data_IF_360092086776
#
_entry.id   IF_360092086776
#
_cell.length_a   1.000
_cell.length_b   1.000
_cell.length_c   1.000
_cell.angle_alpha   90.00
_cell.angle_beta   90.00
_cell.angle_gamma   90.00
#
_symmetry.space_group_name_H-M   'P 1'
#
loop_
_entity.id
_entity.type
_entity.pdbx_description
1 polymer ?
#
# COMPACT_ATOMS: atom_id res chain seq x y z
N UNK A 1 13.49 -13.62 -28.71
CA UNK A 1 13.05 -14.71 -27.74
C UNK A 1 11.88 -14.11 -26.97
N UNK A 2 10.56 -13.82 -26.86
CA UNK A 2 9.60 -13.47 -26.14
C UNK A 2 9.74 -13.84 -24.63
N UNK A 3 10.25 -13.31 -24.16
CA UNK A 3 10.10 -14.18 -22.07
C UNK A 3 8.75 -14.33 -22.36
N UNK A 4 8.44 -15.73 -21.75
CA UNK A 4 7.17 -16.16 -21.79
C UNK A 4 6.59 -16.01 -20.33
N UNK A 5 7.37 -15.26 -19.76
CA UNK A 5 6.87 -14.33 -18.45
C UNK A 5 6.45 -13.13 -18.39
N UNK A 6 6.00 -12.25 -19.37
CA UNK A 6 5.76 -10.95 -19.41
C UNK A 6 4.47 -11.06 -19.64
N UNK A 7 3.60 -10.38 -18.97
CA UNK A 7 2.37 -10.04 -18.66
C UNK A 7 1.90 -8.70 -18.92
N UNK A 8 0.82 -8.13 -19.10
CA UNK A 8 0.41 -6.66 -19.86
C UNK A 8 -0.69 -6.99 -18.68
N UNK A 9 -1.04 -5.69 -18.40
CA UNK A 9 -2.43 -5.17 -17.38
C UNK A 9 -2.44 -3.57 -17.95
N UNK A 10 -3.77 -3.24 -17.97
CA UNK A 10 -4.10 -1.45 -18.30
C UNK A 10 -4.50 -0.92 -17.11
N UNK A 11 -4.19 0.02 -16.60
CA UNK A 11 -4.68 0.75 -15.31
C UNK A 11 -5.15 2.09 -15.74
N UNK A 12 -6.30 2.07 -15.47
CA UNK A 12 -6.47 3.56 -15.09
C UNK A 12 -6.91 4.43 -13.99
N UNK A 13 -6.09 5.27 -13.80
CA UNK A 13 -5.90 5.35 -11.81
C UNK A 13 -6.11 6.86 -12.17
N UNK A 14 -6.80 7.92 -12.85
CA UNK A 14 -6.38 9.37 -12.79
C UNK A 14 -5.48 10.23 -13.87
N UNK A 15 -4.99 11.00 -13.11
CA UNK A 15 -3.73 11.35 -14.27
C UNK A 15 -2.60 10.41 -14.77
N UNK A 16 -2.51 9.58 -15.49
CA UNK A 16 -1.25 9.15 -16.05
C UNK A 16 0.07 9.11 -15.61
N UNK A 17 0.93 9.99 -15.75
CA UNK A 17 1.66 10.77 -15.50
C UNK A 17 2.11 10.08 -14.07
N UNK A 18 1.52 10.72 -12.93
CA UNK A 18 1.76 9.91 -11.80
C UNK A 18 1.67 8.04 -12.14
N UNK A 19 0.36 7.53 -12.28
CA UNK A 19 0.34 6.52 -12.42
C UNK A 19 1.83 6.27 -13.31
N UNK A 20 1.82 6.35 -14.45
CA UNK A 20 3.22 5.42 -15.28
C UNK A 20 4.05 5.88 -14.29
N UNK A 21 4.75 6.98 -13.53
CA UNK A 21 5.74 6.91 -13.23
C UNK A 21 5.70 6.28 -11.74
N UNK A 22 4.69 5.83 -11.01
CA UNK A 22 4.49 5.00 -10.11
C UNK A 22 4.51 3.57 -10.46
N UNK A 23 4.01 3.50 -11.27
CA UNK A 23 4.57 2.19 -11.93
C UNK A 23 5.93 1.18 -12.61
N UNK A 24 6.87 2.36 -13.02
CA UNK A 24 8.09 2.53 -13.64
C UNK A 24 8.74 2.11 -12.25
N UNK A 25 8.35 2.52 -11.52
CA UNK A 25 9.71 2.02 -9.71
C UNK A 25 9.37 1.17 -8.94
N UNK A 26 7.67 0.09 -9.66
CA UNK A 26 7.75 -0.98 -8.80
C UNK A 26 8.25 -2.20 -9.07
N UNK A 27 9.26 -3.30 -8.08
CA UNK A 27 10.28 -4.14 -8.40
C UNK A 27 9.38 -5.03 -9.47
N UNK A 28 10.01 -5.66 -10.25
CA UNK A 28 8.81 -6.24 -11.67
C UNK A 28 8.60 -5.96 -12.82
N UNK A 29 8.40 -4.30 -12.30
CA UNK A 29 7.86 -3.74 -13.85
C UNK A 29 9.23 -3.82 -14.87
N UNK A 30 8.45 -3.58 -15.84
CA UNK A 30 9.53 -3.96 -16.75
C UNK A 30 8.86 -2.43 -18.11
N UNK A 31 7.86 -2.18 -17.59
CA UNK A 31 7.65 -1.08 -18.89
C UNK A 31 5.80 -0.31 -18.22
N UNK A 32 6.25 0.76 -18.46
CA UNK A 32 4.89 1.18 -17.99
C UNK A 32 4.80 2.45 -19.16
N UNK A 33 3.67 2.49 -20.01
CA UNK A 33 3.04 3.41 -20.94
C UNK A 33 2.03 4.00 -20.98
N UNK A 34 2.12 5.82 -21.12
CA UNK A 34 0.59 6.07 -20.73
C UNK A 34 -0.09 6.44 -22.22
N UNK A 35 -1.33 5.94 -21.80
CA UNK A 35 -2.26 6.35 -23.42
C UNK A 35 -3.72 6.48 -22.77
N UNK A 36 -4.41 6.01 -23.73
CA UNK A 36 -5.92 6.65 -23.74
C UNK A 36 -6.92 5.26 -24.11
N UNK A 37 -7.34 4.34 -23.44
CA UNK A 37 -8.24 3.22 -23.14
C UNK A 37 -9.66 3.67 -23.14
N UNK A 38 -10.31 2.36 -23.79
CA UNK A 38 -12.43 1.93 -23.90
C UNK A 38 -12.66 3.37 -24.31
N UNK A 39 -12.42 4.72 -24.89
CA UNK A 39 -13.23 5.19 -25.24
C UNK A 39 -14.23 4.97 -26.59
N UNK A 40 -15.27 5.85 -26.99
CA UNK A 40 -16.06 5.77 -28.62
C UNK A 40 -15.63 5.67 -29.51
N UNK A 41 -14.25 5.93 -30.01
CA UNK A 41 -13.65 5.87 -31.03
C UNK A 41 -12.27 5.25 -31.23
N UNK A 42 -11.97 4.51 -32.11
CA UNK A 42 -10.75 4.24 -32.40
C UNK A 42 -9.55 4.44 -32.54
N UNK A 43 -9.76 5.92 -31.73
CA UNK A 43 -8.43 6.72 -32.33
C UNK A 43 -9.12 8.24 -31.73
N UNK A 44 -7.86 8.87 -30.97
CA UNK A 44 -7.95 9.76 -30.28
C UNK A 44 -6.63 10.35 -29.91
N UNK A 45 -6.79 12.03 -28.95
CA UNK A 45 -5.54 12.38 -28.59
C UNK A 45 -5.85 13.75 -28.04
N UNK A 46 -5.32 14.07 -27.03
CA UNK A 46 -5.17 14.67 -25.65
C UNK A 46 -6.01 15.34 -25.70
N UNK A 47 -6.14 16.72 -26.46
CA UNK A 47 -7.80 17.55 -26.71
C UNK A 47 -8.64 17.13 -26.94
N UNK A 48 -8.43 15.77 -27.04
CA UNK A 48 -10.23 15.26 -27.53
C UNK A 48 -10.70 14.00 -26.66
N UNK A 49 -9.69 13.63 -25.63
CA UNK A 49 -10.32 12.57 -24.77
C UNK A 49 -11.56 12.64 -24.28
N UNK A 50 -11.96 13.97 -23.55
CA UNK A 50 -13.06 14.43 -22.87
C UNK A 50 -14.25 14.66 -23.62
N UNK A 51 -14.19 14.29 -25.34
CA UNK A 51 -15.55 14.16 -26.23
C UNK A 51 -14.91 12.55 -26.57
N UNK A 52 -14.49 12.07 -26.87
CA UNK A 52 -14.10 10.80 -27.23
C UNK A 52 -14.20 9.64 -25.90
N UNK A 53 -14.20 10.27 -24.75
CA UNK A 53 -14.73 9.67 -23.66
C UNK A 53 -13.77 8.05 -23.50
N UNK A 54 -12.33 8.61 -23.74
CA UNK A 54 -11.12 7.94 -23.16
C UNK A 54 -11.33 7.87 -21.88
N UNK A 55 -10.72 7.04 -21.08
CA UNK A 55 -9.25 6.86 -19.79
C UNK A 55 -8.41 7.18 -20.25
N UNK A 56 -7.54 8.28 -19.16
CA UNK A 56 -5.95 8.03 -19.31
C UNK A 56 -5.86 7.06 -18.47
N UNK A 57 -5.30 6.17 -19.25
CA UNK A 57 -4.86 4.32 -18.45
C UNK A 57 -3.27 4.75 -19.03
N UNK A 58 -2.63 3.85 -17.68
CA UNK A 58 -1.18 3.38 -17.93
C UNK A 58 -1.42 1.74 -18.59
N UNK A 59 -0.79 1.32 -19.70
CA UNK A 59 -0.07 -0.53 -19.80
C UNK A 59 0.78 -0.44 -18.98
N UNK A 60 0.73 -0.97 -17.96
CA UNK A 60 2.04 -1.92 -17.79
C UNK A 60 2.32 -3.30 -17.83
N UNK A 61 3.63 -3.72 -18.19
CA UNK A 61 4.12 -4.97 -18.69
C UNK A 61 5.22 -5.17 -17.17
N UNK A 62 4.91 -6.30 -17.07
CA UNK A 62 5.46 -7.15 -16.16
C UNK A 62 6.09 -8.26 -15.98
N UNK A 63 7.14 -8.89 -15.29
CA UNK A 63 7.70 -10.19 -14.91
C UNK A 63 7.06 -10.90 -14.40
N UNK A 64 5.99 -11.55 -14.60
CA UNK A 64 5.41 -12.54 -13.62
C UNK A 64 5.94 -13.78 -12.58
N UNK A 65 7.17 -13.79 -12.62
CA UNK A 65 7.84 -14.23 -12.01
C UNK A 65 8.45 -13.51 -10.86
N UNK A 66 8.31 -12.15 -10.93
CA UNK A 66 9.08 -11.20 -9.88
C UNK A 66 8.14 -10.41 -9.29
N UNK A 67 6.97 -10.47 -10.01
CA UNK A 67 5.93 -9.54 -9.26
C UNK A 67 3.85 -10.26 -9.77
N UNK A 68 3.40 -10.43 -9.05
CA UNK A 68 2.15 -11.13 -9.76
C UNK A 68 1.04 -9.97 -9.73
N UNK A 69 -0.11 -10.46 -10.85
CA UNK A 69 -0.75 -9.66 -11.39
C UNK A 69 -1.72 -9.34 -9.65
N UNK A 70 -1.82 -10.07 -8.75
CA UNK A 70 -2.49 -9.63 -7.28
C UNK A 70 -1.53 -8.57 -6.57
N UNK A 71 0.05 -8.30 -6.83
CA UNK A 71 0.33 -7.59 -5.92
C UNK A 71 0.34 -6.25 -7.12
N UNK A 72 0.12 -6.03 -8.39
CA UNK A 72 0.24 -5.04 -9.34
C UNK A 72 -0.92 -4.62 -8.68
N UNK A 73 -2.43 -5.07 -8.82
CA UNK A 73 -3.43 -4.47 -8.26
C UNK A 73 -3.44 -4.16 -7.05
N UNK A 74 -2.69 -4.92 -6.02
CA UNK A 74 -2.72 -3.83 -4.85
C UNK A 74 -2.06 -2.71 -4.70
N UNK A 75 -0.77 -2.77 -5.70
CA UNK A 75 -0.27 -1.28 -5.67
C UNK A 75 -1.17 -0.40 -6.54
N UNK A 76 -1.68 -0.70 -7.37
CA UNK A 76 -3.36 0.42 -7.78
C UNK A 76 -3.87 0.67 -6.97
N UNK A 77 -4.51 -0.01 -6.09
CA UNK A 77 -5.63 0.30 -5.05
C UNK A 77 -4.90 0.90 -4.19
N UNK A 78 -3.71 1.59 -4.06
CA UNK A 78 -2.69 1.86 -2.57
C UNK A 78 -2.37 3.61 -3.48
N UNK A 79 -2.33 3.53 -4.47
CA UNK A 79 -2.72 5.16 -5.63
C UNK A 79 -3.91 5.51 -5.77
N UNK A 80 -4.96 5.15 -5.75
CA UNK A 80 -6.11 5.57 -6.20
C UNK A 80 -7.04 6.07 -4.72
N UNK A 81 -8.00 6.68 -5.38
CA UNK A 81 -9.37 6.37 -3.97
C UNK A 81 -10.76 5.62 -4.77
N UNK A 82 -10.74 4.04 -4.78
CA UNK A 82 -11.40 3.62 -5.53
C UNK A 82 -12.56 3.61 -5.54
N UNK A 83 -13.50 4.46 -4.50
CA UNK A 83 -14.80 5.36 -4.43
C UNK A 83 -15.00 6.41 -4.89
N UNK A 84 -13.83 7.56 -5.09
CA UNK A 84 -14.18 8.32 -6.17
C UNK A 84 -14.32 8.11 -7.73
N UNK A 85 -15.51 8.76 -8.06
CA UNK A 85 -16.29 8.61 -9.73
C UNK A 85 -15.86 9.86 -10.51
N UNK A 86 -14.87 9.54 -11.96
CA UNK A 86 -14.41 10.59 -12.57
C UNK A 86 -13.89 11.34 -11.74
N UNK A 87 -12.80 11.33 -10.60
CA UNK A 87 -12.16 12.12 -9.80
C UNK A 87 -10.88 11.25 -9.31
N UNK A 88 -9.80 11.96 -9.76
CA UNK A 88 -8.91 11.33 -8.64
C UNK A 88 -7.79 12.87 -7.83
N UNK A 89 -7.65 13.04 -6.94
CA UNK A 89 -6.86 14.19 -6.01
C UNK A 89 -7.91 15.45 -6.81
N UNK A 90 -7.40 16.47 -7.28
CA UNK A 90 -7.88 17.44 -8.01
C UNK A 90 -8.18 17.42 -9.48
N UNK A 91 -7.93 15.90 -10.00
CA UNK A 91 -8.43 15.89 -11.45
C UNK A 91 -9.74 15.61 -11.63
N UNK A 92 -10.55 16.22 -12.32
CA UNK A 92 -11.86 16.34 -12.42
C UNK A 92 -12.68 15.73 -13.49
N UNK A 93 -13.08 14.66 -13.89
CA UNK A 93 -13.45 14.53 -15.55
C UNK A 93 -13.48 13.10 -16.07
N UNK A 94 -14.24 12.94 -17.19
CA UNK A 94 -14.21 11.22 -17.30
C UNK A 94 -13.19 10.10 -17.41
N UNK A 95 -12.23 11.24 -18.08
CA UNK A 95 -11.23 10.88 -18.46
C UNK A 95 -10.00 10.55 -17.32
N UNK A 96 -10.36 10.70 -16.19
CA UNK A 96 -9.77 10.52 -14.79
C UNK A 96 -10.37 9.50 -13.91
N UNK A 97 -11.20 8.96 -15.14
CA UNK A 97 -11.94 7.73 -14.27
C UNK A 97 -11.54 6.56 -13.72
N UNK A 98 -11.56 5.56 -12.85
CA UNK A 98 -10.29 4.27 -12.35
C UNK A 98 -10.85 3.18 -13.26
N UNK A 99 -10.05 2.53 -13.54
CA UNK A 99 -10.46 1.36 -14.00
C UNK A 99 -9.19 0.04 -13.93
N UNK A 100 -9.52 -1.20 -13.93
CA UNK A 100 -8.93 -2.36 -14.88
C UNK A 100 -9.21 -3.01 -16.25
N UNK A 101 -8.49 -2.45 -16.96
CA UNK A 101 -8.83 -3.26 -18.22
C UNK A 101 -7.55 -4.54 -18.63
N UNK A 102 -8.27 -5.74 -19.16
CA UNK A 102 -7.44 -7.06 -19.13
C UNK A 102 -7.60 -7.25 -20.15
N UNK A 103 -6.77 -7.88 -21.00
CA UNK A 103 -6.64 -8.56 -22.27
C UNK A 103 -6.81 -10.22 -22.14
N UNK A 104 -6.40 -11.02 -20.88
CA UNK A 104 -6.75 -12.16 -20.83
C UNK A 104 -7.27 -12.63 -19.98
N UNK A 105 -8.72 -13.38 -20.35
CA UNK A 105 -9.73 -13.78 -19.37
C UNK A 105 -8.70 -14.73 -18.11
N UNK A 106 -8.06 -14.95 -18.08
CA UNK A 106 -7.26 -16.14 -16.97
C UNK A 106 -6.77 -15.06 -15.84
N UNK A 107 -7.09 -14.21 -15.73
CA UNK A 107 -6.54 -13.07 -15.49
C UNK A 107 -7.63 -12.22 -14.18
N UNK A 108 -8.86 -12.65 -14.91
CA UNK A 108 -10.30 -12.22 -14.09
C UNK A 108 -10.25 -12.27 -13.25
N UNK A 109 -10.00 -14.02 -12.64
CA UNK A 109 -10.20 -13.99 -10.93
C UNK A 109 -9.76 -13.64 -10.74
N UNK A 110 -8.53 -13.58 -10.77
CA UNK A 110 -7.12 -12.81 -9.70
C UNK A 110 -7.85 -11.61 -9.38
N UNK A 111 -8.50 -10.84 -10.29
CA UNK A 111 -8.62 -9.00 -10.82
C UNK A 111 -10.04 -9.60 -9.41
N UNK A 112 -11.38 -10.26 -10.05
CA UNK A 112 -12.45 -10.21 -9.42
C UNK A 112 -12.43 -10.14 -7.63
N UNK A 113 -11.00 -11.55 -7.60
CA UNK A 113 -11.36 -11.71 -5.95
C UNK A 113 -10.79 -10.48 -5.68
N UNK A 114 -9.54 -9.52 -5.94
CA UNK A 114 -9.22 -8.13 -5.21
C UNK A 114 -10.24 -7.85 -5.62
N UNK A 115 -11.12 -6.98 -5.98
CA UNK A 115 -12.04 -6.09 -6.33
C UNK A 115 -13.07 -6.72 -5.23
N UNK A 116 -13.34 -7.77 -4.80
CA UNK A 116 -14.53 -8.14 -3.48
C UNK A 116 -13.84 -7.88 -2.30
N UNK A 117 -12.33 -8.07 -2.42
CA UNK A 117 -11.87 -7.53 -0.86
C UNK A 117 -11.34 -6.28 -0.70
N UNK A 118 -11.74 -5.54 -1.90
CA UNK A 118 -10.98 -4.35 -1.77
C UNK A 118 -12.81 -3.63 -1.52
N UNK A 119 -14.07 -4.53 -2.06
CA UNK A 119 -15.45 -3.98 -1.79
C UNK A 119 -15.61 -4.12 -0.41
N UNK A 120 -15.19 -5.23 0.53
CA UNK A 120 -15.25 -5.62 1.83
C UNK A 120 -15.00 -4.74 2.92
N UNK A 121 -13.62 -4.30 2.19
CA UNK A 121 -12.71 -3.38 3.32
C UNK A 121 -13.42 -1.80 3.35
N UNK A 122 -14.12 -1.57 2.39
CA UNK A 122 -14.49 -0.33 2.05
C UNK A 122 -15.49 -0.10 2.63
N UNK A 123 -16.22 -1.45 2.73
CA UNK A 123 -17.79 -1.88 2.97
C UNK A 123 -18.83 -0.78 2.26
N UNK A 124 -18.54 -0.36 1.27
CA UNK A 124 -19.32 -0.39 -0.28
C UNK A 124 -18.88 -0.58 -1.41
N UNK A 125 -19.75 -0.42 -2.45
CA UNK A 125 -18.95 -0.80 -3.88
C UNK A 125 -18.06 0.01 -4.82
N UNK A 126 -17.66 -0.42 -4.90
CA UNK A 126 -16.03 0.32 -5.73
C UNK A 126 -16.73 1.39 -7.07
N UNK A 127 -15.89 2.63 -7.30
CA UNK A 127 -16.15 3.27 -8.28
C UNK A 127 -15.17 2.83 -9.34
N UNK A 128 -14.42 1.74 -9.20
CA UNK A 128 -13.83 1.01 -10.24
C UNK A 128 -13.91 0.35 -11.30
N UNK A 129 -14.01 0.81 -12.71
CA UNK A 129 -14.48 0.00 -13.75
C UNK A 129 -13.73 -1.76 -13.98
N UNK A 130 -14.43 -2.62 -14.12
CA UNK A 130 -13.49 -3.45 -14.81
C UNK A 130 -14.35 -4.22 -16.19
N UNK A 131 -13.36 -4.01 -17.00
CA UNK A 131 -13.57 -4.62 -18.48
C UNK A 131 -13.00 -4.83 -19.33
N UNK A 132 -13.38 -5.77 -20.30
CA UNK A 132 -12.26 -6.18 -20.96
C UNK A 132 -11.30 -4.76 -21.94
N UNK A 133 -9.88 -4.96 -22.03
CA UNK A 133 -9.50 -3.89 -23.35
C UNK A 133 -10.07 -4.35 -24.44
N UNK A 134 -11.10 -2.67 -24.94
CA UNK A 134 -11.51 -2.91 -26.26
C UNK A 134 -10.27 -1.86 -27.23
N UNK A 135 -9.44 -1.18 -26.75
CA UNK A 135 -8.55 -0.80 -27.57
C UNK A 135 -7.59 0.54 -26.54
N UNK A 136 -5.88 0.43 -26.92
CA UNK A 136 -5.58 1.04 -26.22
C UNK A 136 -4.53 2.31 -27.19
N UNK A 137 -4.59 3.62 -26.84
CA UNK A 137 -3.85 4.22 -27.79
C UNK A 137 -2.97 4.94 -27.07
N UNK A 138 -1.05 4.62 -27.70
CA UNK A 138 -0.21 5.23 -26.77
C UNK A 138 -0.25 6.71 -26.61
N UNK A 139 -0.13 7.65 -25.55
CA UNK A 139 -0.44 8.86 -25.75
C UNK A 139 0.86 9.53 -26.74
N UNK A 140 0.95 10.59 -26.71
CA UNK A 140 1.94 11.48 -27.07
C UNK A 140 3.27 11.55 -26.61
N UNK A 141 4.24 11.67 -27.01
CA UNK A 141 6.10 11.72 -26.85
C UNK A 141 5.95 12.22 -25.46
N UNK A 142 5.35 13.52 -25.71
CA UNK A 142 5.46 14.84 -24.39
C UNK A 142 5.06 14.31 -23.40
N UNK A 143 4.04 12.62 -23.74
CA UNK A 143 3.20 12.63 -22.01
C UNK A 143 3.75 11.69 -21.37
N UNK A 144 4.83 11.07 -22.27
CA UNK A 144 6.01 9.51 -21.94
C UNK A 144 6.74 9.83 -20.92
N UNK A 145 6.80 9.60 -19.88
CA UNK A 145 8.09 9.84 -18.72
C UNK A 145 7.99 11.14 -18.68
N UNK A 146 6.72 11.64 -18.32
CA UNK A 146 6.48 12.93 -17.86
C UNK A 146 6.98 13.85 -17.03
N UNK A 147 6.54 13.02 -15.57
CA UNK A 147 7.04 13.37 -13.81
C UNK A 147 9.16 13.10 -14.34
N UNK A 148 9.81 11.98 -14.77
CA UNK A 148 10.91 12.05 -15.18
C UNK A 148 12.01 12.88 -16.11
N UNK A 149 11.20 13.88 -16.81
CA UNK A 149 11.48 14.81 -17.72
C UNK A 149 11.31 16.36 -16.77
N UNK A 150 9.92 16.03 -16.04
CA UNK A 150 9.54 17.38 -15.34
C UNK A 150 9.66 16.67 -13.60
N UNK A 151 10.99 17.32 -13.34
CA UNK A 151 10.66 16.11 -11.56
C UNK A 151 9.68 16.96 -10.66
N UNK A 152 9.68 17.99 -11.17
CA UNK A 152 8.66 19.17 -10.26
C UNK A 152 7.24 19.25 -10.51
N UNK A 153 6.67 18.56 -11.84
CA UNK A 153 5.44 18.71 -12.40
C UNK A 153 4.46 17.91 -11.53
N UNK A 154 2.85 18.40 -11.69
CA UNK A 154 1.85 18.13 -11.09
C UNK A 154 1.77 16.74 -10.69
N UNK A 155 1.59 15.92 -9.86
CA UNK A 155 1.44 14.83 -9.56
C UNK A 155 0.40 14.58 -8.01
N UNK A 156 -0.38 14.21 -7.84
CA UNK A 156 -1.24 13.55 -6.50
C UNK A 156 -1.11 12.24 -6.37
N UNK A 157 -0.15 11.58 -6.57
CA UNK A 157 0.55 10.30 -6.21
C UNK A 157 1.98 10.31 -5.86
N UNK A 158 2.37 9.87 -4.09
CA UNK A 158 3.25 9.26 -3.66
C UNK A 158 4.22 8.48 -4.36
N UNK A 159 4.48 8.91 -5.40
CA UNK A 159 5.41 7.82 -6.41
C UNK A 159 6.70 6.94 -5.51
N UNK A 160 7.29 8.03 -4.50
CA UNK A 160 7.99 6.88 -3.65
C UNK A 160 7.46 6.13 -2.48
N UNK A 161 6.31 5.40 -2.69
CA UNK A 161 5.79 4.23 -1.76
C UNK A 161 5.80 2.83 -2.83
N UNK A 162 5.90 3.54 -4.38
CA UNK A 162 6.23 2.28 -5.18
C UNK A 162 7.45 1.09 -4.84
N UNK A 163 8.29 1.75 -4.32
CA UNK A 163 9.10 1.01 -3.36
C UNK A 163 9.15 0.55 -1.63
N UNK A 164 8.15 0.73 -1.62
CA UNK A 164 7.26 0.19 -0.53
C UNK A 164 6.91 -1.16 -0.66
N UNK A 165 7.14 -2.48 -0.07
CA UNK A 165 6.46 -3.82 -0.25
C UNK A 165 4.68 -3.28 -0.11
N UNK A 166 3.85 -4.63 -1.27
CA UNK A 166 3.12 -4.29 -0.70
C UNK A 166 2.69 -6.06 0.38
N UNK A 167 1.88 -5.61 1.34
CA UNK A 167 1.54 -6.41 2.34
C UNK A 167 0.00 -6.80 2.45
N UNK A 168 -0.06 -8.31 1.49
CA UNK A 168 -1.29 -9.11 1.16
C UNK A 168 -2.46 -8.95 2.16
N UNK A 169 -3.18 -8.37 3.00
CA UNK A 169 -3.95 -8.30 4.03
C UNK A 169 -5.02 -9.89 3.95
N UNK A 170 -4.93 -10.36 3.25
CA UNK A 170 -5.87 -12.12 3.14
C UNK A 170 -4.85 -12.98 3.22
N UNK A 171 -3.68 -12.87 3.55
CA UNK A 171 -2.67 -13.65 4.17
C UNK A 171 -3.14 -13.78 5.82
N UNK A 172 -3.53 -12.69 6.27
CA UNK A 172 -3.58 -12.10 7.98
C UNK A 172 -4.79 -12.77 8.34
N UNK A 173 -5.19 -13.24 9.23
CA UNK A 173 -6.37 -13.23 10.04
C UNK A 173 -6.59 -12.91 11.43
N UNK A 174 -7.27 -11.74 11.56
CA UNK A 174 -7.92 -11.92 12.98
C UNK A 174 -8.38 -12.76 13.74
N UNK A 175 -7.88 -13.33 15.13
CA UNK A 175 -8.96 -14.29 15.96
C UNK A 175 -9.31 -13.74 16.19
N UNK A 176 -10.86 -14.62 16.64
CA UNK A 176 -12.01 -13.96 17.30
C UNK A 176 -11.20 -13.80 19.08
N UNK A 177 -12.26 -12.98 19.60
CA UNK A 177 -12.20 -12.41 21.16
C UNK A 177 -11.61 -13.70 22.03
N UNK A 178 -12.43 -14.48 22.00
CA UNK A 178 -11.66 -15.93 23.12
C UNK A 178 -10.41 -16.62 22.74
N UNK A 179 -10.20 -16.78 21.15
CA UNK A 179 -8.64 -17.37 21.15
C UNK A 179 -7.64 -15.91 21.24
N UNK A 180 -7.85 -14.96 21.11
CA UNK A 180 -7.64 -13.69 21.71
C UNK A 180 -6.64 -13.76 22.82
N UNK A 181 -7.90 -14.05 23.56
CA UNK A 181 -7.32 -13.90 25.51
C UNK A 181 -6.88 -15.27 25.84
N UNK A 182 -7.19 -16.20 24.91
CA UNK A 182 -6.12 -17.73 25.18
C UNK A 182 -4.70 -17.54 24.80
N UNK A 183 -4.43 -16.64 23.43
CA UNK A 183 -2.88 -16.98 22.37
C UNK A 183 -2.29 -15.48 23.39
N UNK A 184 -2.56 -14.29 23.80
CA UNK A 184 -1.84 -13.26 24.16
C UNK A 184 -1.91 -13.05 25.54
N UNK A 185 -0.14 -12.75 26.06
CA UNK A 185 -0.15 -12.24 27.35
C UNK A 185 -1.40 -11.34 28.24
N UNK A 186 -2.06 -11.46 29.26
CA UNK A 186 -2.83 -10.20 29.85
C UNK A 186 -2.70 -8.80 30.07
N UNK A 187 -1.39 -8.37 29.46
CA UNK A 187 -0.90 -7.49 29.10
C UNK A 187 -0.69 -7.03 27.53
N UNK A 188 -0.39 -8.30 26.59
CA UNK A 188 -0.62 -7.46 25.22
C UNK A 188 -2.14 -7.34 24.82
N UNK A 189 -3.07 -8.29 25.52
CA UNK A 189 -4.48 -8.43 25.59
C UNK A 189 -5.20 -6.90 25.86
N UNK A 190 -4.96 -6.60 27.15
CA UNK A 190 -5.10 -5.07 27.52
C UNK A 190 -4.37 -4.11 26.70
N UNK A 191 -3.48 -4.15 25.88
CA UNK A 191 -2.89 -2.99 25.12
C UNK A 191 -3.64 -3.34 24.43
N UNK A 192 -3.48 -4.40 23.08
CA UNK A 192 -4.46 -4.59 21.51
C UNK A 192 -5.78 -4.40 21.93
N UNK A 193 -6.30 -4.63 22.81
CA UNK A 193 -7.81 -5.10 22.65
C UNK A 193 -8.85 -4.13 23.61
N UNK A 194 -7.88 -3.72 24.79
CA UNK A 194 -8.73 -2.84 25.74
C UNK A 194 -8.33 -1.09 25.70
N UNK A 195 -6.93 -0.84 24.62
CA UNK A 195 -6.49 0.57 24.28
C UNK A 195 -5.59 0.67 25.72
N UNK A 196 -4.31 -0.62 26.14
CA UNK A 196 -4.03 0.17 27.48
C UNK A 196 -2.29 0.20 26.93
N UNK A 197 -1.74 0.95 28.06
CA UNK A 197 -0.59 1.25 27.25
C UNK A 197 1.13 0.28 28.33
N UNK A 198 1.81 -0.22 27.84
CA UNK A 198 2.82 -0.55 29.00
C UNK A 198 3.56 0.12 28.89
N UNK A 199 4.05 -0.22 30.50
CA UNK A 199 5.21 0.30 31.29
C UNK A 199 6.52 0.93 30.41
N UNK A 200 6.55 2.08 30.14
CA UNK A 200 7.96 2.27 29.29
C UNK A 200 9.16 1.69 29.96
N UNK A 201 10.14 0.99 29.08
CA UNK A 201 11.68 0.61 29.86
C UNK A 201 10.87 -1.39 30.08
N UNK A 202 9.96 -1.57 30.06
CA UNK A 202 9.44 -2.82 30.74
C UNK A 202 9.85 -3.80 29.30
N UNK A 203 9.50 -3.35 28.07
CA UNK A 203 9.31 -4.63 27.13
C UNK A 203 10.84 -4.51 26.27
N UNK A 204 11.63 -5.09 26.20
CA UNK A 204 12.92 -5.31 25.46
C UNK A 204 12.91 -5.25 24.48
N UNK A 205 11.84 -5.18 23.61
CA UNK A 205 11.68 -4.52 22.39
C UNK A 205 12.08 -2.95 22.20
N UNK A 206 11.75 -1.92 22.99
CA UNK A 206 12.74 -0.65 22.81
C UNK A 206 14.49 -0.65 22.58
N UNK A 207 14.96 -1.46 22.69
CA UNK A 207 16.24 -1.52 22.36
C UNK A 207 16.98 -3.19 21.58
N UNK A 208 15.61 -3.42 21.35
CA UNK A 208 15.84 -4.13 20.12
C UNK A 208 16.20 -3.94 18.67
N UNK A 209 17.69 -3.88 18.10
CA UNK A 209 18.35 -2.90 17.25
C UNK A 209 18.36 -4.13 15.82
N UNK A 210 18.52 -5.23 16.42
CA UNK A 210 18.71 -6.93 15.20
C UNK A 210 18.35 -6.40 13.96
N UNK A 211 18.96 -7.11 12.80
CA UNK A 211 17.86 -6.39 11.67
C UNK A 211 16.69 -7.68 11.89
N UNK A 212 15.41 -6.95 11.46
CA UNK A 212 14.33 -7.84 11.30
C UNK A 212 12.71 -7.23 11.61
N UNK A 213 11.82 -7.77 11.70
CA UNK A 213 10.28 -7.70 11.27
C UNK A 213 9.64 -6.98 12.85
N UNK A 214 9.16 -6.11 12.64
CA UNK A 214 7.98 -5.98 13.82
C UNK A 214 6.07 -6.71 13.04
N UNK A 215 6.02 -7.62 13.43
CA UNK A 215 4.29 -7.63 13.39
C UNK A 215 3.33 -7.92 14.45
N UNK A 216 2.29 -7.38 14.23
CA UNK A 216 1.36 -7.54 15.05
C UNK A 216 1.46 -8.99 15.95
N UNK A 217 1.15 -8.84 17.00
CA UNK A 217 1.42 -9.77 18.02
C UNK A 217 -0.23 -11.14 17.85
N UNK A 218 -1.30 -10.17 17.48
CA UNK A 218 -2.45 -10.76 17.06
C UNK A 218 -2.53 -11.62 15.95
N UNK A 219 -2.30 -11.06 14.98
CA UNK A 219 -2.47 -11.60 13.65
C UNK A 219 -1.17 -12.21 13.04
N UNK A 220 -0.02 -11.61 13.26
CA UNK A 220 1.40 -11.65 12.30
C UNK A 220 1.41 -11.25 10.82
N UNK A 221 0.51 -9.90 10.98
CA UNK A 221 0.78 -8.64 10.14
C UNK A 221 1.97 -8.34 10.53
N UNK A 222 2.88 -7.75 8.97
CA UNK A 222 4.07 -7.26 9.29
C UNK A 222 3.84 -5.78 9.67
N UNK A 223 4.28 -5.32 10.46
CA UNK A 223 4.23 -3.39 10.98
C UNK A 223 5.03 -2.72 10.53
N UNK A 224 6.26 -3.15 11.34
CA UNK A 224 7.35 -1.99 10.66
C UNK A 224 8.86 -3.22 10.54
N UNK A 225 9.47 -2.01 10.18
CA UNK A 225 11.20 -2.79 9.94
C UNK A 225 11.99 -2.22 10.77
N UNK A 226 13.07 -2.67 11.43
CA UNK A 226 14.44 -2.58 12.08
C UNK A 226 15.07 -1.50 11.74
N UNK A 227 15.03 -1.56 10.05
CA UNK A 227 15.69 -0.61 9.22
C UNK A 227 14.98 1.18 9.70
N UNK A 228 13.76 1.07 9.88
CA UNK A 228 13.14 2.63 10.12
C UNK A 228 13.04 2.72 11.62
N UNK A 229 13.80 1.61 12.54
CA UNK A 229 13.98 2.16 13.89
C UNK A 229 14.73 3.09 14.67
N UNK A 230 14.78 4.08 15.42
CA UNK A 230 15.36 4.55 15.90
C UNK A 230 15.33 4.75 17.35
N UNK A 231 16.74 5.25 18.45
CA UNK A 231 16.37 5.17 19.73
C UNK A 231 15.95 6.39 19.97
N UNK A 232 14.42 6.73 20.37
CA UNK A 232 13.62 8.14 20.97
C UNK A 232 13.90 8.55 22.25
N UNK A 233 14.51 7.50 22.83
CA UNK A 233 14.78 7.84 24.63
C UNK A 233 13.84 7.38 25.62
N UNK A 234 12.29 7.75 25.02
CA UNK A 234 11.25 7.60 25.39
C UNK A 234 10.58 6.13 26.32
N UNK A 235 11.48 5.38 26.32
CA UNK A 235 11.07 3.43 26.79
C UNK A 235 10.25 2.87 25.86
N UNK A 236 10.00 3.00 24.78
CA UNK A 236 9.11 2.02 23.42
C UNK A 236 9.87 2.42 22.60
N UNK A 237 9.50 1.12 21.70
CA UNK A 237 9.80 0.72 20.17
C UNK A 237 9.49 1.89 19.51
N UNK A 238 10.51 3.00 18.62
CA UNK A 238 9.88 3.78 18.23
C UNK A 238 10.49 3.78 16.45
N UNK A 239 9.59 4.06 15.51
CA UNK A 239 9.70 4.25 14.19
C UNK A 239 9.45 5.33 13.63
N UNK A 240 9.95 5.77 12.31
CA UNK A 240 9.85 6.84 11.60
C UNK A 240 8.73 6.20 10.26
N UNK A 241 8.56 5.23 10.26
CA UNK A 241 7.51 4.71 9.24
C UNK A 241 7.19 3.59 9.67
N UNK A 242 5.95 2.97 9.65
CA UNK A 242 5.67 1.58 9.02
C UNK A 242 6.50 0.79 7.88
N UNK A 243 5.84 -0.50 7.70
CA UNK A 243 7.08 -1.11 6.76
C UNK A 243 5.99 -1.12 5.58
N UNK A 244 5.06 -0.92 5.54
CA UNK A 244 3.77 -0.41 4.46
C UNK A 244 2.91 0.64 4.48
N UNK A 245 2.56 1.31 3.87
CA UNK A 245 1.82 2.42 4.21
C UNK A 245 0.35 1.93 4.98
N UNK A 246 -0.71 0.96 3.80
CA UNK A 246 -1.62 0.64 4.15
C UNK A 246 -1.64 -0.71 5.77
N UNK A 247 -0.28 -0.74 6.03
CA UNK A 247 -0.64 -2.06 7.56
C UNK A 247 -1.16 -0.89 8.66
N UNK A 248 -1.37 -0.20 8.42
CA UNK A 248 -1.47 0.78 9.44
C UNK A 248 -2.62 1.68 9.62
N UNK A 249 -4.07 1.75 10.73
CA UNK A 249 -4.79 2.63 10.66
C UNK A 249 -4.39 4.13 11.70
N UNK A 250 -5.48 5.17 11.48
CA UNK A 250 -5.33 6.20 11.77
C UNK A 250 -6.86 6.70 12.82
N UNK A 251 -6.26 7.27 13.94
CA UNK A 251 -7.78 7.42 14.77
C UNK A 251 -7.26 8.70 15.40
N UNK A 252 -8.02 9.69 15.56
CA UNK A 252 -7.77 10.96 16.62
C UNK A 252 -8.24 9.79 17.98
N UNK A 253 -7.20 11.01 18.99
CA UNK A 253 -7.35 10.53 20.56
C UNK A 253 -7.41 11.31 21.36
N UNK A 254 -8.60 12.05 21.65
CA UNK A 254 -8.53 12.89 22.65
C UNK A 254 -8.42 12.63 24.20
N UNK A 255 -8.26 11.32 24.92
CA UNK A 255 -8.14 10.86 26.01
C UNK A 255 -6.70 11.00 26.76
N UNK A 256 -6.95 11.95 28.22
CA UNK A 256 -6.15 11.96 29.19
C UNK A 256 -6.00 13.65 28.60
N UNK A 257 -7.12 13.97 28.14
CA UNK A 257 -6.73 15.48 27.65
C UNK A 257 -5.63 15.76 26.91
N UNK A 258 -5.29 15.36 26.02
CA UNK A 258 -4.17 15.24 24.94
C UNK A 258 -4.92 15.06 23.59
N UNK A 259 -4.33 15.89 22.39
CA UNK A 259 -4.54 15.65 21.36
C UNK A 259 -3.62 14.43 20.62
N UNK A 260 -3.87 13.84 20.21
CA UNK A 260 -2.92 12.38 19.48
C UNK A 260 -3.37 12.24 18.48
N UNK A 261 -2.59 10.87 17.44
CA UNK A 261 -3.34 10.12 16.85
C UNK A 261 -2.66 8.57 16.84
N UNK A 262 -3.61 8.05 16.75
CA UNK A 262 -3.69 6.58 17.86
C UNK A 262 -3.55 5.95 16.53
N UNK A 263 -2.24 4.67 16.31
CA UNK A 263 -1.84 3.83 15.17
C UNK A 263 -2.57 2.41 15.82
N UNK A 264 -3.13 1.92 14.95
CA UNK A 264 -4.23 0.51 15.03
C UNK A 264 -3.10 -0.32 13.68
N UNK A 265 -3.77 -1.31 14.20
CA UNK A 265 -2.70 -2.61 12.98
C UNK A 265 -3.92 -2.58 11.85
N UNK A 266 -4.03 -2.87 10.71
CA UNK A 266 -4.99 -2.86 9.94
C UNK A 266 -6.01 -4.07 9.79
N UNK A 267 -5.56 -5.51 9.94
CA UNK A 267 -5.95 -6.86 10.36
C UNK A 267 -6.73 -6.58 11.59
N UNK A 268 -5.65 -6.81 12.51
CA UNK A 268 -6.19 -7.00 13.84
C UNK A 268 -6.54 -6.00 14.25
N UNK A 269 -6.89 -4.99 14.12
CA UNK A 269 -6.94 -3.63 14.35
C UNK A 269 -7.06 -3.23 15.99
N UNK A 270 -5.35 -3.69 16.38
CA UNK A 270 -4.80 -3.98 17.58
C UNK A 270 -4.32 -2.19 18.08
N UNK A 271 -4.63 -1.82 19.09
CA UNK A 271 -4.03 -0.91 19.40
C UNK A 271 -2.39 -0.90 19.49
N UNK A 272 -2.05 -0.36 18.62
CA UNK A 272 -0.21 -0.13 18.38
C UNK A 272 0.31 0.74 19.74
N UNK A 273 0.09 2.22 19.58
CA UNK A 273 0.37 3.20 19.94
C UNK A 273 0.05 4.42 19.63
N UNK A 274 0.70 5.64 19.31
CA UNK A 274 0.38 6.95 18.64
C UNK A 274 1.69 6.95 17.76
N UNK A 275 1.27 7.96 16.71
CA UNK A 275 2.29 9.33 16.01
C UNK A 275 2.49 10.25 16.20
N UNK A 276 3.64 10.67 16.61
CA UNK A 276 3.73 12.03 16.69
C UNK A 276 5.06 12.96 15.66
N UNK A 277 4.74 14.11 16.01
CA UNK A 277 5.81 14.97 14.46
C UNK A 277 6.95 15.30 14.94
N UNK A 278 7.24 15.35 15.89
CA UNK A 278 8.82 14.96 16.52
C UNK A 278 9.80 14.30 16.20
N UNK A 279 9.49 13.20 15.14
CA UNK A 279 10.70 12.26 14.84
C UNK A 279 12.34 12.91 14.02
N UNK A 280 12.70 11.96 13.59
CA UNK A 280 14.06 12.23 12.73
C UNK A 280 13.34 12.87 11.38
N UNK A 281 13.85 14.33 10.95
CA UNK A 281 14.09 15.13 9.91
C UNK A 281 14.51 14.59 9.08
N UNK A 282 15.42 14.09 8.62
CA UNK A 282 16.18 13.24 7.45
C UNK A 282 15.69 11.87 7.32
N UNK A 283 14.25 11.72 8.14
CA UNK A 283 13.54 10.30 7.71
C UNK A 283 11.95 10.85 7.66
N UNK A 284 11.52 11.86 7.03
CA UNK A 284 9.99 12.24 7.59
C UNK A 284 9.70 12.70 8.61
N UNK A 285 10.22 13.18 9.50
CA UNK A 285 9.65 14.14 10.76
C UNK A 285 8.68 13.33 11.49
N UNK A 286 8.20 12.24 11.46
CA UNK A 286 7.64 11.23 12.19
C UNK A 286 8.00 10.04 13.43
N UNK A 287 7.62 9.87 14.48
CA UNK A 287 7.65 8.88 15.31
C UNK A 287 6.62 8.22 15.58
N UNK A 288 6.50 6.75 15.07
CA UNK A 288 5.61 5.86 15.47
C UNK A 288 5.98 5.40 17.18
N UNK A 289 5.52 5.75 18.12
CA UNK A 289 6.12 5.17 19.10
C UNK A 289 4.52 4.23 20.06
N UNK A 290 5.09 3.05 19.34
CA UNK A 290 5.09 1.61 19.78
C UNK A 290 4.56 0.89 21.03
N UNK A 291 3.61 0.17 21.65
CA UNK A 291 3.78 -0.72 22.60
C UNK A 291 4.56 -1.82 22.37
N UNK A 292 5.68 -2.62 22.66
CA UNK A 292 6.58 -3.41 22.65
C UNK A 292 5.87 -4.59 22.29
N UNK A 293 4.74 -4.93 23.43
CA UNK A 293 3.94 -6.03 23.76
C UNK A 293 2.75 -6.36 22.31
N UNK A 294 2.43 -5.08 22.07
CA UNK A 294 1.85 -4.99 20.66
C UNK A 294 2.34 -6.04 19.66
N UNK A 295 3.33 -5.57 19.51
CA UNK A 295 4.55 -6.18 18.51
C UNK A 295 5.00 -7.61 18.95
N UNK A 296 5.77 -8.60 18.31
CA UNK A 296 6.52 -9.09 18.17
C UNK A 296 7.99 -9.39 16.65
N UNK A 297 8.75 -9.27 17.30
CA UNK A 297 9.71 -9.49 16.67
C UNK A 297 10.37 -10.79 15.85
N UNK A 298 10.67 -10.45 14.71
CA UNK A 298 11.08 -11.89 13.57
C UNK A 298 12.38 -11.29 13.17
N UNK A 299 13.59 -11.86 13.87
CA UNK A 299 14.86 -11.98 13.54
C UNK A 299 14.76 -12.21 11.85
N UNK A 300 15.97 -11.75 11.01
CA UNK A 300 16.20 -11.80 10.06
C UNK A 300 16.28 -13.18 9.40
N UNK A 301 17.11 -13.63 10.17
CA UNK A 301 17.91 -15.49 10.47
C UNK A 301 16.44 -15.91 10.37
N UNK A 302 14.80 -15.37 10.55
CA UNK A 302 14.06 -16.49 10.56
C UNK A 302 12.81 -16.08 10.06
N UNK A 303 12.64 -14.99 9.33
CA UNK A 303 11.89 -14.26 8.29
C UNK A 303 11.64 -15.20 7.09
N UNK A 304 12.47 -16.01 6.72
CA UNK A 304 12.15 -16.94 5.35
C UNK A 304 11.06 -18.31 6.27
N UNK A 305 11.61 -18.78 7.15
CA UNK A 305 10.85 -20.09 7.95
C UNK A 305 9.54 -19.26 8.33
N UNK A 306 9.63 -18.36 8.61
CA UNK A 306 7.71 -17.93 9.11
C UNK A 306 7.25 -17.18 7.84
N UNK A 307 8.13 -17.21 6.65
CA UNK A 307 6.66 -17.06 5.48
C UNK A 307 7.25 -15.26 5.20
N UNK A 308 8.01 -14.56 5.29
CA UNK A 308 8.01 -13.57 5.36
C UNK A 308 9.63 -13.41 4.59
N UNK A 309 9.86 -14.74 4.22
CA UNK A 309 11.15 -13.81 2.79
C UNK A 309 11.21 -12.90 2.14
N UNK A 310 9.33 -12.43 1.35
CA UNK A 310 9.27 -11.66 0.71
C UNK A 310 9.89 -10.09 1.11
N UNK A 311 10.36 -9.85 2.72
CA UNK A 311 10.46 -8.68 3.15
C UNK A 311 12.21 -8.86 3.27
N UNK A 312 12.88 -9.68 3.14
CA UNK A 312 14.02 -10.05 3.40
C UNK A 312 15.05 -8.25 3.36
N UNK A 313 14.52 -7.88 1.55
CA UNK A 313 15.33 -6.54 1.18
C UNK A 313 15.14 -4.89 1.99
N UNK A 314 13.91 -5.72 3.20
CA UNK A 314 13.19 -4.27 3.94
C UNK A 314 14.08 -4.29 5.28
N UNK A 315 14.80 -4.83 5.76
CA UNK A 315 15.33 -5.09 7.12
C UNK A 315 17.38 -4.68 7.07
N UNK A 316 18.01 -4.75 6.02
CA UNK A 316 19.36 -4.18 5.95
C UNK A 316 19.50 -2.78 6.17
#
# INVERSE_FOLDING_TARGET
MSNLNNHMIYLAGGCFWGVEEYFSRVPGVLDAVSGYANGRSETTRYELIGQTGHAETVQVTYDASKVSLREILLHFFRIINPLSKNKQGNDVGSQYRTGVYYTDVNDLSTIEQVFQEMTEQYGQPLAVELFPLQHFIPAEDYHQDYLKKNPNGYCHINVNQAASPVIDASAYHKPNQQELKESLSPEAYAVTQENGTERAFTSPLWNQFEPGIYVDVATGEPLFSSKDKFDSACGWPSFSRPISPEVANYKEDHSHNMDRIEVRSRVGDSHLGHVFPDGPSDRGGLRYCINGVATRFVPKADMAKEGYAYLLDQVD
#
